data_IF_172830708318
#
_entry.id   IF_172830708318
#
_cell.length_a   1.000
_cell.length_b   1.000
_cell.length_c   1.000
_cell.angle_alpha   90.00
_cell.angle_beta   90.00
_cell.angle_gamma   90.00
#
_symmetry.space_group_name_H-M   'P 1'
#
loop_
_entity.id
_entity.type
_entity.pdbx_description
1 polymer ?
#
# COMPACT_ATOMS: atom_id res chain seq x y z
N UNK A 1 12.18 11.07 3.45
CA UNK A 1 11.27 9.64 2.70
C UNK A 1 11.92 8.45 2.05
N UNK A 2 13.30 8.63 2.10
CA UNK A 2 13.97 7.21 1.67
C UNK A 2 14.32 5.92 3.02
N UNK A 3 14.00 5.62 3.95
CA UNK A 3 14.06 5.44 4.88
C UNK A 3 13.50 4.32 5.37
N UNK A 4 12.29 3.89 4.48
CA UNK A 4 10.82 3.12 5.28
C UNK A 4 11.18 1.92 4.47
N UNK A 5 12.07 1.38 3.84
CA UNK A 5 12.19 0.09 3.04
C UNK A 5 13.23 -0.62 4.27
N UNK A 6 13.14 -1.79 3.73
CA UNK A 6 13.44 -2.60 2.23
C UNK A 6 11.83 -2.64 1.78
N UNK A 7 11.58 -2.93 0.64
CA UNK A 7 10.07 -2.82 -0.40
C UNK A 7 10.78 -4.47 -0.78
N UNK A 8 8.96 -4.97 -0.64
CA UNK A 8 8.59 -6.09 -1.14
C UNK A 8 7.86 -6.01 -2.35
N UNK A 9 7.12 -5.40 -2.34
CA UNK A 9 5.77 -4.95 -3.30
C UNK A 9 6.19 -3.41 -4.04
N UNK A 10 5.87 -3.17 -5.27
CA UNK A 10 6.04 -2.11 -6.06
C UNK A 10 5.00 -1.98 -6.67
N UNK A 11 3.69 -1.22 -6.92
CA UNK A 11 2.92 -1.48 -7.67
C UNK A 11 1.92 -0.09 -7.86
N UNK A 12 1.83 0.36 -9.51
CA UNK A 12 1.43 1.87 -9.79
C UNK A 12 0.29 1.39 -10.11
N UNK A 13 -1.19 2.95 -9.47
CA UNK A 13 -2.07 3.07 -9.72
C UNK A 13 -2.51 2.53 -11.41
N UNK A 14 -3.55 1.90 -11.99
CA UNK A 14 -3.85 2.08 -13.16
C UNK A 14 -3.69 3.65 -14.19
N UNK A 15 -4.15 4.38 -13.54
CA UNK A 15 -3.88 5.89 -13.75
C UNK A 15 -2.81 6.77 -14.15
N UNK A 16 -1.62 6.11 -13.29
CA UNK A 16 -0.36 6.30 -13.00
C UNK A 16 -0.32 7.52 -12.26
N UNK A 17 -1.31 7.75 -11.56
CA UNK A 17 -0.87 8.86 -10.27
C UNK A 17 -0.23 8.64 -8.73
N UNK A 18 -0.27 6.86 -8.50
CA UNK A 18 -0.29 6.60 -7.14
C UNK A 18 0.61 5.34 -7.24
N UNK A 19 1.59 5.19 -6.17
CA UNK A 19 1.96 4.32 -6.38
C UNK A 19 1.76 3.76 -4.77
N UNK A 20 2.13 1.93 -4.64
CA UNK A 20 1.51 1.34 -3.48
C UNK A 20 2.67 0.90 -3.15
N UNK A 21 3.51 1.10 -1.68
CA UNK A 21 4.89 0.61 -1.64
C UNK A 21 4.67 -0.44 -0.45
N UNK A 22 4.65 -1.57 -0.39
CA UNK A 22 4.65 -2.62 1.01
C UNK A 22 6.24 -3.11 1.32
N UNK A 23 6.15 -3.01 2.54
CA UNK A 23 7.57 -2.96 3.18
C UNK A 23 7.55 -4.23 3.44
N UNK A 24 8.61 -5.38 4.01
CA UNK A 24 9.22 -6.70 4.61
C UNK A 24 8.38 -6.66 5.77
N UNK A 25 8.15 -5.29 6.47
CA UNK A 25 7.92 -5.22 8.00
C UNK A 25 6.30 -5.21 7.98
N UNK A 26 5.61 -5.22 6.98
CA UNK A 26 4.10 -5.52 7.15
C UNK A 26 3.27 -4.18 6.93
N UNK A 27 3.75 -2.71 6.41
CA UNK A 27 3.29 -1.59 6.28
C UNK A 27 2.50 -1.39 4.89
N UNK A 28 1.82 -1.00 4.42
CA UNK A 28 1.22 -0.21 2.83
C UNK A 28 1.69 0.83 2.95
N UNK A 29 2.49 1.75 1.90
CA UNK A 29 2.30 2.75 2.06
C UNK A 29 2.01 3.10 0.48
N UNK A 30 0.61 4.30 0.57
CA UNK A 30 0.48 5.09 -0.80
C UNK A 30 0.88 6.40 -1.34
N UNK A 31 1.62 6.50 -2.10
CA UNK A 31 2.45 7.96 -2.63
C UNK A 31 1.86 7.98 -3.59
N UNK A 32 2.11 9.42 -4.11
CA UNK A 32 2.39 9.72 -5.11
C UNK A 32 3.17 9.07 -5.97
N UNK A 33 3.35 9.12 -7.67
CA UNK A 33 3.84 9.04 -8.53
C UNK A 33 5.24 9.25 -8.66
N UNK A 34 5.13 11.28 -8.30
CA UNK A 34 6.59 11.43 -8.48
C UNK A 34 7.39 11.14 -6.95
N UNK A 35 6.60 10.20 -6.68
CA UNK A 35 7.55 10.19 -4.71
C UNK A 35 7.87 11.51 -3.98
N UNK A 36 6.67 12.41 -4.14
CA UNK A 36 6.71 13.46 -3.43
C UNK A 36 6.49 13.38 -2.21
N UNK A 37 4.93 12.97 -1.79
CA UNK A 37 3.65 12.98 -1.22
C UNK A 37 3.48 11.75 -0.56
N UNK A 38 3.38 11.24 0.32
CA UNK A 38 2.64 10.42 1.10
C UNK A 38 1.17 10.17 1.69
N UNK A 39 -0.07 9.80 1.42
CA UNK A 39 -0.85 9.90 1.07
C UNK A 39 -1.84 8.85 1.80
N UNK A 40 -0.89 7.65 1.96
CA UNK A 40 -1.86 6.88 3.52
C UNK A 40 -0.76 6.10 3.88
N UNK A 41 -1.00 5.71 5.10
CA UNK A 41 0.09 4.57 5.88
C UNK A 41 -1.18 3.93 6.52
N UNK A 42 -0.51 2.25 6.29
CA UNK A 42 -1.52 1.33 6.82
C UNK A 42 -0.73 -0.26 7.21
N UNK A 43 -0.71 -0.22 8.66
CA UNK A 43 -0.12 -1.56 9.52
C UNK A 43 -1.08 -2.94 8.84
N UNK A 44 -0.36 -3.83 8.44
CA UNK A 44 -1.00 -4.89 8.04
C UNK A 44 -1.27 -5.88 9.47
N UNK A 45 -0.60 -5.42 10.23
CA UNK A 45 -0.80 -5.84 11.70
C UNK A 45 0.38 -7.59 11.65
N UNK A 46 0.70 -7.89 10.36
CA UNK A 46 1.18 -9.27 9.69
C UNK A 46 2.34 -8.94 9.13
N UNK A 47 3.55 -9.87 9.66
CA UNK A 47 4.99 -9.97 8.49
C UNK A 47 5.05 -11.27 7.64
N UNK A 48 3.85 -11.45 7.47
CA UNK A 48 3.57 -13.21 6.32
C UNK A 48 3.36 -11.88 5.20
N UNK A 49 4.09 -12.50 4.30
CA UNK A 49 3.99 -12.51 3.16
C UNK A 49 2.40 -12.52 2.27
N UNK A 50 1.99 -11.20 1.87
CA UNK A 50 0.35 -11.59 0.95
C UNK A 50 0.46 -12.55 -0.19
N UNK A 51 -0.02 -13.26 -0.29
CA UNK A 51 -0.45 -14.07 -1.83
C UNK A 51 -0.57 -12.84 -2.78
N UNK A 52 -1.23 -11.64 -2.91
CA UNK A 52 -1.79 -11.03 -3.72
C UNK A 52 -1.47 -9.52 -3.35
N UNK A 53 -1.22 -8.31 -4.06
CA UNK A 53 -1.77 -6.76 -3.33
C UNK A 53 -1.90 -6.72 -5.31
N UNK A 54 -2.92 -5.65 -5.42
CA UNK A 54 -3.49 -5.78 -6.51
C UNK A 54 -4.29 -3.74 -6.09
N UNK A 55 -4.06 -2.99 -7.24
CA UNK A 55 -4.97 -1.93 -7.34
C UNK A 55 -6.45 -2.44 -7.35
N UNK A 56 -7.44 -1.52 -6.90
CA UNK A 56 -9.16 -1.95 -7.03
C UNK A 56 -9.33 -0.58 -7.23
N UNK A 57 -9.94 -0.45 -8.69
CA UNK A 57 -9.77 1.06 -9.00
C UNK A 57 -8.39 1.71 -8.92
N UNK A 58 -8.81 3.19 -9.02
CA UNK A 58 -7.90 4.11 -9.02
C UNK A 58 -7.15 4.59 -8.14
N UNK A 59 -7.78 4.24 -6.67
CA UNK A 59 -7.66 4.83 -5.80
C UNK A 59 -7.33 3.72 -3.91
N UNK A 60 -7.70 3.24 -4.32
CA UNK A 60 -7.50 1.35 -3.26
C UNK A 60 -6.86 0.43 -3.75
N UNK A 61 -6.05 0.39 -2.94
CA UNK A 61 -5.13 -0.98 -2.72
C UNK A 61 -5.47 -2.47 -2.07
N UNK A 62 -5.38 -3.09 -2.37
CA UNK A 62 -6.20 -4.75 -1.96
C UNK A 62 -5.14 -5.41 -1.73
N UNK A 63 -4.93 -6.18 -0.33
CA UNK A 63 -4.10 -6.88 -0.23
C UNK A 63 -4.53 -8.40 0.34
N UNK A 64 -4.14 -9.39 0.31
CA UNK A 64 -4.61 -10.51 0.43
C UNK A 64 -3.54 -11.63 1.13
N UNK A 65 -4.53 -12.14 1.96
CA UNK A 65 -3.17 -13.76 2.87
C UNK A 65 -4.26 -14.97 2.54
N UNK A 66 -4.12 -15.96 3.27
CA UNK A 66 -4.35 -16.67 3.14
C UNK A 66 -6.32 -16.79 3.56
N UNK A 67 -6.51 -16.45 4.63
CA UNK A 67 -7.67 -16.42 5.25
C UNK A 67 -8.58 -14.41 5.63
N UNK A 68 -7.53 -13.58 4.87
CA UNK A 68 -7.43 -12.28 5.11
C UNK A 68 -7.45 -11.25 4.11
N UNK A 69 -8.75 -10.32 3.82
CA UNK A 69 -7.90 -9.05 3.04
C UNK A 69 -8.27 -7.82 4.12
N UNK A 70 -7.25 -7.52 3.52
CA UNK A 70 -7.24 -5.57 3.98
C UNK A 70 -7.31 -4.60 2.34
N UNK A 71 -8.36 -4.03 2.72
CA UNK A 71 -8.44 -2.78 1.60
C UNK A 71 -8.32 -1.57 1.96
N UNK A 72 -7.46 -0.82 1.38
CA UNK A 72 -6.94 0.40 1.47
C UNK A 72 -7.35 1.58 0.86
N UNK A 73 -8.44 2.24 0.83
CA UNK A 73 -8.91 3.57 0.60
C UNK A 73 -8.46 4.57 0.55
N UNK A 74 -8.69 5.86 -0.20
CA UNK A 74 -8.06 7.01 0.31
C UNK A 74 -8.57 7.77 1.43
N UNK A 75 -8.10 7.32 2.66
CA UNK A 75 -8.49 8.23 3.94
C UNK A 75 -9.71 8.00 4.49
N UNK A 76 -10.09 7.24 5.46
CA UNK A 76 -10.57 8.37 7.02
C UNK A 76 -9.40 9.18 7.10
N UNK A 77 -9.80 10.41 7.21
CA UNK A 77 -8.88 10.85 7.86
C UNK A 77 -9.50 10.71 9.97
N UNK A 78 -8.47 10.54 10.52
CA UNK A 78 -8.82 10.65 12.17
C UNK A 78 -9.65 11.61 12.41
N UNK A 79 -10.67 10.93 12.49
CA UNK A 79 -12.18 12.28 13.55
C UNK A 79 -11.69 12.11 14.69
#
# INVERSE_FOLDING_TARGET
MLDIGPFTHIIVSPNGKFVALYTATGTIYVITSDCQNRLSEHDTKTVVAPRDIQWCGNDAVVIGWEDEIHIIGPGSAPV
#
